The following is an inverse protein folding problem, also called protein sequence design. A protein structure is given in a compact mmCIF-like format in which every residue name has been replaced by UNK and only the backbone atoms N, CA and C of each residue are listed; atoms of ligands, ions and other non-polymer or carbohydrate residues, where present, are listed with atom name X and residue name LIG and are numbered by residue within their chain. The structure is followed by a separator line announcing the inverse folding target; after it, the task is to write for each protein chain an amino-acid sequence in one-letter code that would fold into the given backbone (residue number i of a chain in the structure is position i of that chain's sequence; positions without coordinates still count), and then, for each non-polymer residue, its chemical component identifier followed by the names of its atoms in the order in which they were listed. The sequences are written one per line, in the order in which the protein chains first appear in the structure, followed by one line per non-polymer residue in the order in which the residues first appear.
data_IF_474952378238
#
_entry.id   IF_474952378238
#
_cell.length_a   1.000
_cell.length_b   1.000
_cell.length_c   1.000
_cell.angle_alpha   90.00
_cell.angle_beta   90.00
_cell.angle_gamma   90.00
#
_symmetry.space_group_name_H-M   'P 1'
#
loop_
_entity.id
_entity.type
_entity.pdbx_description
1 polymer ?
#
# COMPACT_ATOMS: atom_id res chain seq x y z
N UNK A 1 18.50 8.06 -12.58
CA UNK A 1 17.11 7.81 -13.51
C UNK A 1 17.07 6.38 -12.63
N UNK A 2 15.44 6.80 -11.86
CA UNK A 2 14.42 6.35 -10.96
C UNK A 2 14.32 4.75 -11.88
N UNK A 3 14.79 3.62 -11.64
CA UNK A 3 14.41 2.12 -12.33
C UNK A 3 12.85 1.98 -12.59
N UNK A 4 12.58 2.05 -13.69
CA UNK A 4 11.24 1.46 -13.95
C UNK A 4 10.43 0.54 -13.18
N UNK A 5 9.31 0.43 -12.27
CA UNK A 5 9.14 -0.51 -11.50
C UNK A 5 8.42 -1.33 -12.55
N UNK A 6 9.12 -2.35 -12.57
CA UNK A 6 8.71 -3.45 -13.06
C UNK A 6 7.46 -4.52 -12.78
N UNK A 7 7.32 -5.52 -13.17
CA UNK A 7 5.79 -6.30 -12.94
C UNK A 7 5.90 -7.08 -11.66
N UNK A 8 6.78 -7.31 -11.56
CA UNK A 8 7.55 -8.09 -10.46
C UNK A 8 7.30 -7.51 -8.91
N UNK A 9 7.08 -6.08 -9.22
CA UNK A 9 7.91 -4.62 -7.84
C UNK A 9 5.95 -4.88 -7.39
N UNK A 10 5.16 -4.87 -8.26
CA UNK A 10 4.09 -4.92 -7.78
C UNK A 10 3.52 -5.77 -6.85
N UNK A 11 3.44 -6.93 -6.95
CA UNK A 11 2.92 -7.89 -5.97
C UNK A 11 3.90 -7.75 -4.56
N UNK A 12 4.69 -7.27 -4.28
CA UNK A 12 6.00 -7.13 -3.54
C UNK A 12 5.18 -5.69 -3.01
N UNK A 13 4.52 -4.80 -3.41
CA UNK A 13 4.03 -3.44 -3.20
C UNK A 13 2.50 -3.56 -2.32
N UNK A 14 2.40 -4.68 -2.90
CA UNK A 14 0.63 -5.04 -2.36
C UNK A 14 0.95 -5.69 -1.17
N UNK A 15 1.92 -6.06 -1.58
CA UNK A 15 1.89 -7.22 0.20
C UNK A 15 1.90 -6.07 1.25
N UNK A 16 2.93 -5.02 1.01
CA UNK A 16 3.16 -4.27 1.90
C UNK A 16 1.49 -3.67 2.29
N UNK A 17 0.78 -3.52 1.43
CA UNK A 17 -0.25 -2.63 0.87
C UNK A 17 -1.03 -3.67 2.47
N UNK A 18 -1.28 -4.72 2.13
CA UNK A 18 -2.01 -5.68 2.63
C UNK A 18 -1.77 -6.57 4.27
N UNK A 19 -0.48 -6.22 4.32
CA UNK A 19 0.12 -6.24 5.81
C UNK A 19 0.44 -5.00 6.76
N UNK A 20 -0.08 -3.90 5.99
CA UNK A 20 0.42 -2.90 6.69
C UNK A 20 -0.30 -2.96 7.92
N UNK A 21 -1.49 -3.25 8.74
CA UNK A 21 -2.57 -3.47 9.95
C UNK A 21 -0.86 -3.99 10.71
N UNK A 22 -1.17 -4.96 10.86
CA UNK A 22 0.42 -6.63 11.04
C UNK A 22 1.31 -5.66 11.34
N UNK A 23 2.23 -4.60 10.66
CA UNK A 23 3.56 -3.88 10.38
C UNK A 23 3.60 -2.94 10.83
N UNK A 24 2.17 -2.19 11.33
CA UNK A 24 2.22 -0.94 12.06
C UNK A 24 2.43 -1.54 13.78
N UNK A 25 1.78 -2.21 13.87
CA UNK A 25 1.41 -3.20 14.95
C UNK A 25 2.95 -3.67 15.73
N UNK A 26 3.74 -4.36 14.95
CA UNK A 26 5.51 -4.79 14.65
C UNK A 26 6.10 -3.45 14.78
N UNK A 27 6.04 -2.53 14.28
CA UNK A 27 6.39 -1.16 14.55
C UNK A 27 6.36 -0.36 15.85
N UNK A 28 4.86 -0.49 16.45
CA UNK A 28 4.90 0.06 17.51
C UNK A 28 5.40 -0.22 19.13
N UNK A 29 5.36 -1.99 18.67
CA UNK A 29 5.36 -2.37 20.15
C UNK A 29 6.82 -3.48 19.96
N UNK A 30 8.14 -2.63 18.92
CA UNK A 30 9.53 -3.15 18.91
C UNK A 30 9.49 -4.39 19.18
N UNK A 31 9.49 -5.03 18.87
CA UNK A 31 10.20 -6.44 19.72
C UNK A 31 12.22 -6.36 19.76
N UNK A 32 12.11 -6.56 20.78
CA UNK A 32 12.99 -6.64 21.86
C UNK A 32 14.88 -6.77 21.27
N UNK A 33 13.92 -7.97 20.12
CA UNK A 33 15.09 -9.10 19.33
C UNK A 33 14.96 -8.46 17.74
N UNK A 34 14.52 -7.35 17.39
CA UNK A 34 14.49 -7.09 16.23
C UNK A 34 15.62 -6.08 15.73
N UNK A 35 16.36 -6.84 14.30
CA UNK A 35 17.39 -6.38 13.85
C UNK A 35 17.67 -4.66 13.11
N UNK A 36 18.46 -4.38 13.48
CA UNK A 36 18.21 -2.27 12.93
C UNK A 36 17.73 -1.98 11.55
N UNK A 37 18.11 -2.95 10.76
CA UNK A 37 18.07 -2.62 9.41
C UNK A 37 16.69 -3.26 9.39
N UNK A 38 16.45 -4.43 9.79
CA UNK A 38 14.77 -5.06 9.35
C UNK A 38 13.95 -4.00 10.08
N UNK A 39 14.11 -3.13 10.87
CA UNK A 39 13.02 -2.12 12.30
C UNK A 39 13.62 -1.15 11.13
N UNK A 40 14.27 -0.33 10.17
CA UNK A 40 14.47 0.55 9.52
C UNK A 40 13.84 0.75 8.45
N UNK A 41 13.34 -0.77 7.65
CA UNK A 41 12.66 -1.11 6.32
C UNK A 41 10.88 -1.30 7.13
N UNK A 42 10.88 -1.73 8.06
CA UNK A 42 9.49 -1.92 8.07
C UNK A 42 8.94 -0.43 9.12
N UNK A 43 10.13 0.97 9.61
CA UNK A 43 9.29 2.35 9.48
C UNK A 43 9.28 2.50 8.12
N UNK A 44 10.41 2.82 7.56
CA UNK A 44 10.26 2.86 5.80
C UNK A 44 9.02 2.49 4.79
N UNK A 45 8.77 1.61 5.80
CA UNK A 45 7.84 0.87 4.69
C UNK A 45 5.84 1.44 5.55
N UNK A 46 5.61 1.36 6.57
CA UNK A 46 4.85 2.01 7.26
C UNK A 46 4.57 3.37 7.01
N UNK A 47 5.69 3.83 7.09
CA UNK A 47 5.58 5.65 6.84
C UNK A 47 5.24 5.73 5.64
N UNK A 48 5.90 5.52 4.64
CA UNK A 48 5.48 5.72 3.19
C UNK A 48 3.90 5.53 2.52
N UNK A 49 3.76 3.99 3.38
CA UNK A 49 2.22 3.83 2.92
C UNK A 49 1.12 5.07 3.85
N UNK A 50 1.29 5.26 5.20
CA UNK A 50 0.71 6.43 6.04
C UNK A 50 0.71 7.70 5.10
N UNK A 51 1.91 7.73 4.62
CA UNK A 51 2.29 9.33 3.70
C UNK A 51 1.22 9.23 3.01
N UNK A 52 1.31 8.22 1.51
CA UNK A 52 0.85 7.83 0.49
C UNK A 52 -1.21 8.02 0.53
N UNK A 53 -1.28 7.18 1.96
CA UNK A 53 -2.86 7.87 2.35
C UNK A 53 -3.38 8.99 2.66
N UNK A 54 -2.75 9.46 3.58
CA UNK A 54 -2.78 11.16 3.79
C UNK A 54 -2.64 12.04 2.77
N UNK A 55 -1.87 11.66 2.20
CA UNK A 55 -1.78 12.50 0.85
C UNK A 55 -2.52 12.47 -0.30
N UNK A 56 -3.35 11.59 -0.21
CA UNK A 56 -4.31 10.92 -1.05
C UNK A 56 -5.74 11.70 -1.18
N UNK A 57 -6.93 12.04 -1.76
CA UNK A 57 -8.35 12.30 -1.72
C UNK A 57 -8.75 11.52 -1.28
N UNK A 58 -10.02 11.32 -0.40
CA UNK A 58 -11.43 10.95 0.04
C UNK A 58 -11.54 9.73 -0.89
N UNK A 59 -11.36 10.00 -1.92
CA UNK A 59 -11.91 8.87 -3.22
C UNK A 59 -10.58 7.94 -3.62
N UNK A 60 -9.69 8.16 -3.41
CA UNK A 60 -8.32 7.39 -3.39
C UNK A 60 -8.08 6.61 -2.11
N UNK A 61 -8.30 7.33 -0.82
CA UNK A 61 -8.02 6.86 0.09
C UNK A 61 -9.21 5.88 0.68
N UNK A 62 -10.55 5.89 0.13
CA UNK A 62 -11.32 4.60 0.12
C UNK A 62 -10.96 3.49 -1.12
N UNK A 63 -10.44 3.62 -2.25
CA UNK A 63 -9.68 2.67 -2.94
C UNK A 63 -8.89 1.72 -2.55
N UNK A 64 -7.79 2.61 -1.47
CA UNK A 64 -7.28 2.68 -0.64
C UNK A 64 -7.76 1.40 0.30
N UNK A 65 -8.43 1.57 1.07
CA UNK A 65 -9.27 0.84 2.15
C UNK A 65 -9.72 -0.43 1.42
N UNK A 66 -10.55 -0.73 0.59
CA UNK A 66 -11.67 -1.19 0.00
C UNK A 66 -10.65 -2.10 -0.66
N UNK A 67 -9.75 -1.98 -0.94
CA UNK A 67 -8.68 -3.03 -1.91
C UNK A 67 -7.32 -3.53 -0.80
N UNK A 68 -7.21 -2.84 0.13
CA UNK A 68 -5.93 -3.63 1.03
C UNK A 68 -5.63 -3.60 2.33
N UNK A 69 -6.42 -2.75 3.17
CA UNK A 69 -6.54 -1.97 4.54
C UNK A 69 -7.85 -2.79 5.17
N UNK A 70 -9.06 -2.95 4.37
CA UNK A 70 -10.30 -3.79 5.12
C UNK A 70 -9.83 -5.05 4.95
N UNK A 71 -10.33 -5.74 6.35
CA UNK A 71 -10.04 -7.87 5.97
C UNK A 71 -11.21 -8.31 5.45
N UNK A 72 -11.97 -7.13 4.80
CA UNK A 72 -13.28 -8.00 3.83
C UNK A 72 -12.44 -7.99 2.42
N UNK A 73 -12.56 -9.66 2.05
CA UNK A 73 -11.78 -9.33 0.64
C UNK A 73 -13.03 -9.32 -0.60
N UNK A 74 -13.51 -8.08 -0.68
CA UNK A 74 -14.19 -7.49 -2.21
C UNK A 74 -13.71 -8.10 -3.20
N UNK A 75 -14.59 -8.51 -4.32
CA UNK A 75 -14.09 -8.16 -5.47
C UNK A 75 -13.69 -6.96 -6.65
N UNK A 76 -13.06 -6.84 -7.35
CA UNK A 76 -12.90 -5.72 -8.01
C UNK A 76 -14.15 -5.44 -8.74
N UNK A 77 -15.22 -6.06 -8.78
CA UNK A 77 -16.39 -5.59 -9.34
C UNK A 77 -17.10 -4.69 -8.26
N UNK A 78 -17.47 -5.41 -7.37
CA UNK A 78 -18.00 -4.98 -6.04
C UNK A 78 -17.07 -3.58 -5.52
N UNK A 79 -15.74 -3.48 -5.87
CA UNK A 79 -15.10 -2.67 -5.10
C UNK A 79 -15.82 -1.33 -6.53
N UNK A 80 -15.24 -1.68 -8.06
CA UNK A 80 -15.94 -0.46 -8.51
C UNK A 80 -16.86 -0.22 -8.58
N UNK A 81 -18.30 -1.02 -8.25
CA UNK A 81 -19.60 -0.53 -8.42
C UNK A 81 -19.68 0.68 -7.38
N UNK A 82 -19.33 0.03 -5.91
CA UNK A 82 -19.09 1.01 -4.99
C UNK A 82 -18.56 2.03 -4.96
N UNK A 83 -17.56 2.04 -5.74
CA UNK A 83 -16.63 3.14 -5.92
C UNK A 83 -17.33 4.29 -7.35
N UNK A 84 -18.49 3.99 -7.62
CA UNK A 84 -18.92 4.49 -9.51
C UNK A 84 -18.24 4.48 -10.54
N UNK A 85 -17.01 3.46 -10.51
CA UNK A 85 -16.12 3.22 -11.51
C UNK A 85 -16.10 2.50 -12.49
N UNK A 86 -15.19 2.03 -13.21
CA UNK A 86 -15.01 1.08 -14.31
C UNK A 86 -14.13 0.35 -13.56
N UNK A 87 -13.98 -1.27 -13.38
CA UNK A 87 -13.02 -1.71 -13.36
C UNK A 87 -11.79 -1.63 -13.93
N UNK A 88 -11.88 -0.54 -14.69
CA UNK A 88 -10.22 -0.99 -15.90
C UNK A 88 -10.05 0.73 -14.98
N UNK A 89 -10.57 1.69 -14.66
CA UNK A 89 -10.77 2.76 -14.10
C UNK A 89 -9.91 2.08 -12.20
N UNK A 90 -10.43 1.46 -11.91
CA UNK A 90 -10.27 0.42 -10.67
C UNK A 90 -8.78 0.36 -10.65
N UNK A 91 -8.54 -0.30 -11.78
CA UNK A 91 -7.06 -1.12 -11.71
C UNK A 91 -6.17 0.08 -12.10
N UNK A 92 -6.38 0.81 -12.79
CA UNK A 92 -5.26 2.09 -13.12
C UNK A 92 -5.22 2.87 -11.77
N UNK A 93 -6.10 3.31 -11.11
CA UNK A 93 -5.94 3.72 -9.86
C UNK A 93 -5.26 2.91 -8.80
N UNK A 94 -5.09 1.68 -8.40
CA UNK A 94 -4.51 0.91 -7.79
C UNK A 94 -2.95 1.59 -8.15
N UNK A 95 -2.96 0.30 -9.41
CA UNK A 95 -1.70 0.62 -9.98
C UNK A 95 -0.96 2.42 -9.87
N UNK A 96 -1.14 3.09 -10.17
CA UNK A 96 -1.13 4.68 -9.75
C UNK A 96 -0.65 4.71 -8.32
N UNK A 97 -1.76 4.00 -7.52
CA UNK A 97 -1.63 4.28 -5.98
C UNK A 97 0.28 3.55 -5.28
N UNK A 98 0.01 2.29 -6.37
CA UNK A 98 1.68 1.47 -5.72
C UNK A 98 2.59 1.80 -6.08
N UNK A 99 2.34 3.24 -7.44
CA UNK A 99 3.87 3.71 -7.74
C UNK A 99 3.95 4.61 -6.62
N UNK A 100 3.08 5.53 -6.25
CA UNK A 100 3.20 6.13 -5.38
C UNK A 100 4.15 6.02 -3.77
N UNK A 101 3.79 4.44 -3.40
CA UNK A 101 3.89 3.87 -2.29
C UNK A 101 5.40 3.48 -2.66
N UNK A 102 5.76 2.78 -3.71
CA UNK A 102 7.62 2.63 -4.00
C UNK A 102 8.06 3.71 -4.01
N UNK A 103 7.52 5.48 -4.58
CA UNK A 103 8.36 6.21 -3.97
C UNK A 103 8.49 7.09 -2.97
N UNK A 104 7.28 6.24 -1.94
CA UNK A 104 7.53 7.11 -0.81
C UNK A 104 8.22 5.58 0.50
N UNK A 105 8.28 4.74 0.22
CA UNK A 105 9.33 3.99 0.65
C UNK A 105 10.50 3.69 0.05
N UNK A 106 11.32 4.57 -0.74
CA UNK A 106 12.27 5.01 -1.30
C UNK A 106 12.81 3.43 -2.27
N UNK A 107 11.66 2.61 -2.99
CA UNK A 107 12.02 1.31 -3.89
C UNK A 107 12.43 2.07 -4.51
N UNK A 108 13.89 1.65 -5.45
CA UNK A 108 14.88 2.20 -5.63
C UNK A 108 14.77 1.45 -7.37
#
# INVERSE_FOLDING_TARGET
MIRGLDKVDYPLLEKYMRNYHSMVDTYKNKANDMDELKYMNLESIVKGVTQVYNDSDVKVQQIIKLTWLDDKKYTDEVIADVMGVSQLTLRHAREVILKRVAKAVDYV
#
